data_IF_066524688553
#
_entry.id   IF_066524688553
#
_cell.length_a   1.000
_cell.length_b   1.000
_cell.length_c   1.000
_cell.angle_alpha   90.00
_cell.angle_beta   90.00
_cell.angle_gamma   90.00
#
_symmetry.space_group_name_H-M   'P 1'
#
loop_
_entity.id
_entity.type
_entity.pdbx_description
1 polymer ?
#
# COMPACT_ATOMS: atom_id res chain seq x y z
N UNK A 1 13.28 21.12 -12.29
CA UNK A 1 12.74 20.79 -10.93
C UNK A 1 12.11 19.33 -11.44
N UNK A 2 12.31 18.53 -10.56
CA UNK A 2 11.78 17.17 -10.67
C UNK A 2 10.42 16.83 -10.41
N UNK A 3 9.52 16.01 -10.50
CA UNK A 3 7.93 15.60 -10.78
C UNK A 3 8.05 14.45 -9.39
N UNK A 4 6.91 15.17 -8.79
CA UNK A 4 6.44 14.08 -7.28
C UNK A 4 5.59 13.01 -7.72
N UNK A 5 5.89 12.12 -7.24
CA UNK A 5 4.77 10.84 -7.09
C UNK A 5 3.97 10.33 -5.71
N UNK A 6 2.90 11.70 -6.27
CA UNK A 6 1.91 12.04 -5.48
C UNK A 6 1.01 10.83 -4.68
N UNK A 7 0.33 9.72 -5.75
CA UNK A 7 -0.26 8.80 -5.37
C UNK A 7 -0.46 7.72 -5.93
N UNK A 8 -0.18 6.38 -5.60
CA UNK A 8 -0.50 5.10 -6.19
C UNK A 8 -1.51 4.38 -6.27
N UNK A 9 -1.75 4.43 -7.16
CA UNK A 9 -3.61 3.97 -7.03
C UNK A 9 -3.58 2.51 -7.64
N UNK A 10 -4.49 1.57 -6.53
CA UNK A 10 -4.36 0.11 -6.29
C UNK A 10 -5.76 -0.30 -6.75
N UNK A 11 -5.81 -1.28 -7.57
CA UNK A 11 -6.99 -1.64 -7.63
C UNK A 11 -7.00 -3.04 -6.75
N UNK A 12 -8.56 -2.91 -6.31
CA UNK A 12 -9.42 -3.50 -5.17
C UNK A 12 -10.97 -3.71 -4.82
N UNK A 13 -10.97 -5.18 -4.47
CA UNK A 13 -12.08 -5.78 -4.69
C UNK A 13 -13.13 -5.05 -3.80
N UNK A 14 -12.46 -4.75 -3.17
CA UNK A 14 -13.67 -3.91 -2.09
C UNK A 14 -12.99 -2.85 -1.05
N UNK A 15 -13.44 -1.65 -1.79
CA UNK A 15 -13.06 -0.70 -1.38
C UNK A 15 -12.95 -0.28 0.39
N UNK A 16 -14.15 -0.49 1.09
CA UNK A 16 -14.42 -0.54 2.65
C UNK A 16 -13.09 -1.42 3.36
N UNK A 17 -13.24 -2.61 2.55
CA UNK A 17 -12.47 -3.89 3.08
C UNK A 17 -10.87 -3.18 2.86
N UNK A 18 -10.42 -2.85 2.11
CA UNK A 18 -9.04 -2.34 1.64
C UNK A 18 -8.86 -1.14 2.18
N UNK A 19 -9.66 0.24 2.44
CA UNK A 19 -9.59 1.38 3.56
C UNK A 19 -9.04 0.84 4.69
N UNK A 20 -10.19 -0.13 5.20
CA UNK A 20 -10.04 -0.58 6.86
C UNK A 20 -8.62 -1.08 7.03
N UNK A 21 -8.23 -1.52 6.24
CA UNK A 21 -7.24 -2.51 6.12
C UNK A 21 -6.10 -1.56 6.22
N UNK A 22 -6.01 -0.30 5.40
CA UNK A 22 -4.57 0.57 5.86
C UNK A 22 -4.86 1.75 6.65
N UNK A 23 -6.06 2.09 6.93
CA UNK A 23 -6.50 2.16 8.39
C UNK A 23 -5.60 1.93 9.48
N UNK A 24 -5.92 0.65 9.91
CA UNK A 24 -5.76 -0.14 10.37
C UNK A 24 -4.04 -0.75 10.77
N UNK A 25 -3.46 -0.74 9.61
CA UNK A 25 -1.80 -1.20 9.27
C UNK A 25 -0.79 -0.10 9.50
N UNK A 26 -1.57 0.71 9.18
CA UNK A 26 -0.55 1.96 9.26
C UNK A 26 -1.03 3.49 9.66
N UNK A 27 -2.46 3.39 10.08
CA UNK A 27 -2.40 4.39 10.58
C UNK A 27 -2.78 5.39 9.66
N UNK A 28 -3.09 5.77 7.99
CA UNK A 28 -3.49 6.34 7.14
C UNK A 28 -5.11 7.05 7.47
N UNK A 29 -5.52 8.15 7.13
CA UNK A 29 -6.82 8.26 7.24
C UNK A 29 -7.81 8.85 5.62
N UNK A 30 -8.52 8.65 5.81
CA UNK A 30 -9.57 8.09 4.68
C UNK A 30 -9.66 9.81 4.48
N UNK A 31 -9.56 10.51 3.21
CA UNK A 31 -9.26 11.92 2.61
C UNK A 31 -9.99 11.75 1.61
N UNK A 32 -10.66 11.18 0.74
CA UNK A 32 -11.31 11.21 -0.28
C UNK A 32 -12.11 10.18 -0.47
N UNK A 33 -13.63 9.88 -0.88
CA UNK A 33 -14.16 9.02 -1.16
C UNK A 33 -15.26 8.88 -2.08
N UNK A 34 -15.63 8.78 -2.96
CA UNK A 34 -15.97 9.28 -4.42
C UNK A 34 -16.25 8.05 -5.62
N UNK A 35 -17.58 8.24 -5.99
CA UNK A 35 -17.76 7.59 -7.24
C UNK A 35 -17.20 8.71 -8.39
N UNK A 36 -17.40 7.71 -9.17
CA UNK A 36 -17.03 8.06 -10.89
C UNK A 36 -17.41 6.99 -12.02
N UNK A 37 -17.78 7.39 -13.02
CA UNK A 37 -17.97 7.31 -14.45
C UNK A 37 -16.64 6.91 -15.28
N UNK A 38 -15.30 6.32 -15.47
CA UNK A 38 -14.69 6.39 -16.09
C UNK A 38 -14.88 6.96 -17.94
N UNK A 39 -13.82 7.97 -17.71
CA UNK A 39 -13.54 8.64 -19.28
C UNK A 39 -13.80 7.11 -20.52
N UNK A 40 -12.60 6.18 -20.13
CA UNK A 40 -12.06 5.40 -21.06
C UNK A 40 -10.76 5.68 -21.77
N UNK A 41 -9.86 7.10 -21.61
CA UNK A 41 -9.72 7.67 -22.05
C UNK A 41 -8.26 7.65 -20.97
N UNK A 42 -7.95 7.87 -19.51
CA UNK A 42 -6.41 8.04 -19.33
C UNK A 42 -6.10 6.98 -18.59
N UNK A 43 -6.80 6.02 -17.89
CA UNK A 43 -7.14 5.30 -17.30
C UNK A 43 -6.68 3.92 -18.27
N UNK A 44 -5.41 3.32 -18.51
CA UNK A 44 -5.64 2.21 -19.25
C UNK A 44 -5.97 0.47 -18.44
N UNK A 45 -7.64 0.84 -17.89
CA UNK A 45 -7.76 0.05 -17.36
C UNK A 45 -9.31 0.26 -17.44
N UNK A 46 -10.41 -1.00 -17.38
CA UNK A 46 -11.99 -0.33 -17.91
C UNK A 46 -12.23 -0.05 -19.67
N UNK A 47 -13.72 0.53 -19.14
CA UNK A 47 -14.28 0.44 -20.15
C UNK A 47 -14.81 2.27 -20.34
N UNK A 48 -15.26 3.29 -21.25
CA UNK A 48 -15.92 4.47 -20.95
C UNK A 48 -17.46 3.87 -20.61
N UNK A 49 -18.01 4.40 -19.32
CA UNK A 49 -19.21 4.24 -18.39
C UNK A 49 -19.20 3.55 -17.54
N UNK A 50 -18.24 2.62 -17.53
CA UNK A 50 -17.53 1.82 -16.16
C UNK A 50 -18.29 2.66 -14.83
N UNK A 51 -18.14 2.25 -14.17
CA UNK A 51 -18.74 3.19 -12.79
C UNK A 51 -17.73 2.48 -11.92
N UNK A 52 -17.00 3.12 -11.16
CA UNK A 52 -16.32 3.11 -10.23
C UNK A 52 -16.37 3.94 -8.84
N UNK A 53 -15.22 3.50 -7.76
CA UNK A 53 -15.24 4.36 -6.27
C UNK A 53 -13.81 4.96 -6.05
N UNK A 54 -13.42 5.68 -6.19
CA UNK A 54 -12.02 5.95 -5.54
C UNK A 54 -12.24 6.42 -3.77
N UNK A 55 -11.26 5.70 -3.24
CA UNK A 55 -11.02 6.21 -1.89
C UNK A 55 -9.26 6.29 -1.33
N UNK A 56 -8.90 8.05 -1.34
CA UNK A 56 -7.52 8.09 -1.16
C UNK A 56 -7.42 8.39 0.18
N UNK A 57 -6.49 7.54 0.47
CA UNK A 57 -5.54 7.74 2.14
C UNK A 57 -4.59 8.58 2.08
N UNK A 58 -4.81 8.87 3.43
CA UNK A 58 -3.15 9.94 3.58
C UNK A 58 -2.41 9.40 4.50
N UNK A 59 -1.27 9.68 4.62
CA UNK A 59 -0.39 9.41 5.63
C UNK A 59 0.07 10.76 6.49
N UNK A 60 1.48 10.78 6.44
CA UNK A 60 1.78 12.30 7.49
C UNK A 60 2.12 13.28 6.03
N UNK A 61 1.77 13.44 5.32
CA UNK A 61 2.37 14.59 3.86
C UNK A 61 0.92 14.93 3.03
N UNK A 62 1.08 16.23 3.02
CA UNK A 62 -0.42 16.53 2.57
C UNK A 62 -0.24 16.07 0.59
N UNK A 63 0.70 15.88 0.65
CA UNK A 63 0.84 15.36 -1.19
C UNK A 63 1.74 14.19 -1.45
N UNK A 64 2.42 13.79 -1.16
CA UNK A 64 3.25 12.65 -1.19
C UNK A 64 2.67 11.48 -0.56
N UNK A 65 3.10 10.02 -0.94
CA UNK A 65 2.76 8.67 -0.30
C UNK A 65 1.34 8.35 0.01
N UNK A 66 0.61 9.17 -0.77
CA UNK A 66 -1.22 8.51 -0.93
C UNK A 66 -1.31 7.21 -1.69
N UNK A 67 -2.52 6.69 -0.99
CA UNK A 67 -2.68 5.44 -1.79
C UNK A 67 -3.71 5.37 -1.96
N UNK A 68 -4.55 5.75 -3.26
CA UNK A 68 -5.59 5.44 -3.95
C UNK A 68 -5.96 4.19 -3.96
N UNK A 69 -7.44 3.55 -3.61
CA UNK A 69 -8.07 2.46 -3.79
C UNK A 69 -9.17 2.27 -4.87
N UNK A 70 -9.13 1.97 -5.98
CA UNK A 70 -10.08 1.80 -6.98
C UNK A 70 -10.84 0.94 -7.29
N UNK A 71 -12.11 0.97 -7.17
CA UNK A 71 -12.95 -0.13 -6.98
C UNK A 71 -14.36 -0.13 -8.22
N UNK A 72 -14.20 -1.56 -8.83
CA UNK A 72 -15.38 -1.15 -10.20
C UNK A 72 -16.40 -1.30 -9.13
N UNK A 73 -17.65 -0.90 -9.79
CA UNK A 73 -18.84 -0.83 -8.90
C UNK A 73 -19.62 -1.81 -9.52
N UNK A 74 -19.68 -1.12 -11.35
CA UNK A 74 -20.25 -1.54 -12.73
C UNK A 74 -19.65 -1.38 -13.70
N UNK A 75 -19.79 -2.65 -14.70
CA UNK A 75 -19.75 -3.95 -14.46
C UNK A 75 -18.46 -4.46 -13.20
N UNK A 76 -18.80 -5.13 -12.58
CA UNK A 76 -17.79 -6.01 -11.85
C UNK A 76 -16.38 -5.90 -12.21
N UNK A 77 -15.33 -5.85 -11.63
CA UNK A 77 -14.25 -6.02 -12.62
C UNK A 77 -13.61 -8.00 -12.27
N UNK A 78 -13.72 -8.40 -13.05
CA UNK A 78 -12.70 -10.25 -12.76
C UNK A 78 -11.34 -9.57 -12.12
N UNK A 79 -11.58 -10.15 -11.15
CA UNK A 79 -10.38 -10.25 -9.92
C UNK A 79 -9.92 -12.06 -10.10
N UNK A 80 -8.45 -11.84 -10.10
CA UNK A 80 -7.89 -13.71 -10.04
C UNK A 80 -8.33 -14.11 -8.22
N UNK A 81 -9.04 -15.32 -8.64
CA UNK A 81 -9.21 -16.41 -7.25
C UNK A 81 -7.90 -16.31 -6.89
N UNK A 82 -6.88 -16.18 -6.86
CA UNK A 82 -5.96 -16.30 -6.01
C UNK A 82 -4.73 -15.15 -5.77
N UNK A 83 -4.52 -14.97 -4.70
CA UNK A 83 -3.33 -13.82 -4.84
C UNK A 83 -1.82 -14.24 -5.24
N UNK A 84 -1.09 -13.25 -5.25
CA UNK A 84 -0.16 -13.49 -5.54
C UNK A 84 0.80 -13.91 -4.23
N UNK A 85 2.00 -15.16 -4.60
CA UNK A 85 2.48 -15.37 -3.56
C UNK A 85 4.27 -14.87 -3.34
N UNK A 86 4.22 -14.36 -4.73
CA UNK A 86 5.50 -13.87 -5.38
C UNK A 86 5.66 -12.94 -6.27
N UNK A 87 6.31 -11.60 -5.83
CA UNK A 87 7.16 -10.17 -6.63
C UNK A 87 6.80 -10.64 -8.28
N UNK A 88 6.20 -10.07 -9.33
CA UNK A 88 6.74 -10.09 -10.76
C UNK A 88 7.05 -8.90 -11.39
N UNK A 89 7.89 -9.43 -12.64
CA UNK A 89 7.56 -7.78 -13.68
C UNK A 89 6.19 -7.29 -13.72
N UNK A 90 6.27 -5.90 -13.82
CA UNK A 90 5.47 -4.68 -13.79
C UNK A 90 4.36 -4.85 -12.13
N UNK A 91 4.94 -5.18 -11.03
CA UNK A 91 3.88 -4.89 -9.53
C UNK A 91 5.43 -4.08 -9.15
N UNK A 92 4.90 -3.31 -8.24
CA UNK A 92 5.87 -2.49 -7.43
C UNK A 92 5.44 -3.42 -6.04
N UNK A 93 7.15 -3.06 -5.84
CA UNK A 93 7.24 -3.33 -3.77
C UNK A 93 6.70 -1.74 -2.94
N UNK A 94 6.38 -1.83 -1.97
CA UNK A 94 6.05 -0.67 -1.44
C UNK A 94 6.88 -0.61 -0.02
N UNK A 95 7.72 0.38 0.12
CA UNK A 95 8.21 0.68 1.47
C UNK A 95 8.01 1.54 2.07
N UNK A 96 7.63 1.09 3.36
CA UNK A 96 7.00 1.69 4.33
C UNK A 96 7.74 2.09 5.56
N UNK A 97 8.32 3.08 5.34
CA UNK A 97 9.02 4.14 6.66
C UNK A 97 7.79 4.07 8.15
N UNK A 98 8.45 2.95 9.29
CA UNK A 98 7.25 2.62 10.28
C UNK A 98 7.81 2.99 11.15
N UNK A 99 6.82 3.55 12.33
CA UNK A 99 7.20 4.14 13.95
C UNK A 99 7.09 3.01 15.16
N UNK A 100 6.48 1.36 13.74
CA UNK A 100 6.37 0.45 14.82
C UNK A 100 5.93 -1.19 13.72
N UNK A 101 6.89 -1.67 13.46
CA UNK A 101 7.19 -2.11 11.63
C UNK A 101 6.37 -3.42 12.55
N UNK A 102 6.49 -4.14 14.23
CA UNK A 102 6.44 -5.54 14.70
C UNK A 102 4.44 -5.49 15.01
N UNK A 103 4.29 -3.79 15.43
CA UNK A 103 2.90 -3.62 15.49
C UNK A 103 2.30 -3.71 14.07
N UNK A 104 2.59 -3.00 13.01
CA UNK A 104 1.74 -3.16 11.82
C UNK A 104 1.53 -4.53 11.51
N UNK A 105 2.55 -5.48 11.52
CA UNK A 105 2.70 -6.87 11.05
C UNK A 105 1.27 -7.56 12.03
N UNK A 106 1.51 -7.45 12.91
CA UNK A 106 -0.04 -7.97 14.04
C UNK A 106 -0.78 -7.27 13.63
N UNK A 107 -1.34 -6.25 13.41
CA UNK A 107 -2.65 -5.81 13.13
C UNK A 107 -3.16 -5.94 11.25
N UNK A 108 -2.16 -6.35 10.78
CA UNK A 108 -1.63 -6.60 9.11
C UNK A 108 -2.64 -8.73 9.51
N UNK A 109 -1.92 -9.14 10.08
CA UNK A 109 -1.98 -10.89 10.47
C UNK A 109 -3.68 -10.82 11.03
N UNK A 110 -3.40 -10.21 12.28
CA UNK A 110 -5.12 -10.12 12.67
C UNK A 110 -5.99 -10.06 11.82
N UNK A 111 -5.63 -9.11 10.57
CA UNK A 111 -7.07 -8.84 9.33
C UNK A 111 -6.84 -9.83 8.14
N UNK A 112 -5.95 -10.98 8.22
CA UNK A 112 -6.34 -11.82 7.43
C UNK A 112 -4.97 -11.62 5.86
N UNK A 113 -3.47 -10.65 6.39
CA UNK A 113 -2.45 -10.58 5.65
C UNK A 113 -1.90 -11.74 5.69
N UNK A 114 -1.52 -12.15 4.28
CA UNK A 114 -0.07 -13.27 4.63
C UNK A 114 0.84 -12.61 4.52
N UNK A 115 1.45 -12.92 5.57
CA UNK A 115 3.02 -12.68 6.34
C UNK A 115 3.90 -13.63 5.74
N UNK A 116 4.31 -12.75 4.28
CA UNK A 116 6.29 -13.28 3.80
C UNK A 116 7.47 -13.31 5.08
N UNK A 117 7.91 -12.29 5.72
CA UNK A 117 8.83 -12.54 6.63
C UNK A 117 8.22 -11.71 8.13
N UNK A 118 8.83 -12.49 8.73
CA UNK A 118 8.36 -12.02 10.35
C UNK A 118 9.31 -10.97 10.73
N UNK A 119 9.28 -10.17 11.54
CA UNK A 119 10.18 -9.02 11.96
C UNK A 119 11.57 -9.60 12.33
N UNK A 120 12.56 -8.90 11.35
CA UNK A 120 14.37 -9.29 11.62
C UNK A 120 14.40 -7.85 12.17
N UNK A 121 15.76 -8.18 12.68
CA UNK A 121 16.68 -6.96 12.90
C UNK A 121 18.00 -6.79 12.31
N UNK A 122 18.63 -5.99 11.51
CA UNK A 122 19.72 -5.72 10.69
C UNK A 122 20.32 -3.86 10.90
N UNK A 123 21.14 -4.44 10.64
CA UNK A 123 22.20 -2.48 10.31
C UNK A 123 22.54 -2.71 9.16
N UNK A 124 22.32 -1.38 8.75
CA UNK A 124 22.33 -0.93 7.51
C UNK A 124 23.90 0.57 7.46
N UNK A 125 24.28 1.03 6.04
CA UNK A 125 24.97 1.75 6.30
C UNK A 125 24.12 3.15 5.44
N UNK A 126 23.21 3.23 5.55
CA UNK A 126 22.49 4.78 4.92
C UNK A 126 23.22 5.63 3.57
N UNK A 127 22.60 6.22 2.83
CA UNK A 127 23.67 7.31 1.91
C UNK A 127 23.88 8.63 2.58
N UNK A 128 23.96 8.22 4.05
CA UNK A 128 24.56 9.66 4.58
C UNK A 128 25.99 9.35 5.16
N UNK A 129 25.89 7.87 4.66
CA UNK A 129 27.14 7.28 5.60
C UNK A 129 26.87 7.04 7.33
N UNK A 130 25.89 6.88 7.32
CA UNK A 130 25.23 6.71 9.02
C UNK A 130 25.05 5.58 8.94
N UNK A 131 25.61 4.34 10.15
CA UNK A 131 24.92 2.92 10.86
C UNK A 131 23.60 3.09 11.01
N UNK A 132 23.12 2.56 10.17
CA UNK A 132 21.16 2.85 11.01
C UNK A 132 21.02 1.21 11.81
N UNK A 133 20.49 0.47 13.18
CA UNK A 133 19.92 0.01 13.54
C UNK A 133 18.55 -0.23 13.05
N UNK A 134 18.02 -1.55 12.36
CA UNK A 134 16.63 -1.19 11.60
C UNK A 134 15.93 -2.77 11.94
N UNK A 135 14.51 -2.49 12.00
CA UNK A 135 13.66 -3.77 12.03
C UNK A 135 12.66 -3.85 10.78
N UNK A 136 12.92 -5.04 10.47
CA UNK A 136 12.12 -5.26 8.79
C UNK A 136 11.20 -6.51 8.57
N UNK A 137 10.05 -6.24 8.69
CA UNK A 137 8.67 -7.12 8.08
C UNK A 137 8.40 -7.04 6.89
N UNK A 138 7.59 -8.08 6.37
CA UNK A 138 7.06 -8.12 4.81
C UNK A 138 6.07 -9.02 4.46
N UNK A 139 4.66 -8.22 4.50
CA UNK A 139 3.83 -9.03 4.00
C UNK A 139 2.66 -8.59 2.88
N UNK A 140 1.62 -9.11 2.81
CA UNK A 140 0.65 -8.97 1.57
C UNK A 140 -0.34 -8.55 2.16
N UNK A 141 -0.93 -7.11 1.14
CA UNK A 141 -2.24 -6.71 1.67
C UNK A 141 -3.57 -7.49 1.29
N UNK A 142 -4.75 -7.22 1.44
CA UNK A 142 -5.97 -8.56 1.11
C UNK A 142 -6.44 -8.09 -0.20
N UNK A 143 -5.46 -7.54 -1.14
CA UNK A 143 -5.46 -7.69 -2.87
C UNK A 143 -4.20 -8.02 -3.68
N UNK A 144 -3.20 -8.71 -2.52
CA UNK A 144 -2.30 -9.18 -2.84
C UNK A 144 -1.22 -7.75 -3.76
N UNK A 145 -0.85 -6.72 -3.00
CA UNK A 145 0.24 -5.33 -2.78
C UNK A 145 1.33 -6.30 -1.68
N UNK A 146 2.48 -5.65 -2.03
CA UNK A 146 3.28 -6.34 -0.86
C UNK A 146 4.05 -4.99 -0.53
N UNK A 147 4.14 -5.29 0.70
CA UNK A 147 4.30 -3.95 1.32
C UNK A 147 6.28 -4.40 2.63
N UNK A 148 6.78 -4.43 2.43
CA UNK A 148 8.31 -4.33 2.94
C UNK A 148 8.35 -2.90 4.00
N UNK A 149 8.20 -3.76 5.47
CA UNK A 149 7.72 -2.58 6.45
C UNK A 149 9.16 -2.14 7.10
N UNK A 150 9.73 -0.93 7.25
CA UNK A 150 10.90 -0.86 7.83
C UNK A 150 10.85 0.40 9.20
N UNK A 151 11.48 -0.42 10.26
CA UNK A 151 11.64 0.73 11.23
C UNK A 151 12.69 1.20 11.60
N UNK A 152 13.69 2.19 11.38
CA UNK A 152 14.57 2.80 12.51
C UNK A 152 15.09 2.86 13.43
N UNK A 153 15.47 1.85 14.46
CA UNK A 153 15.36 1.79 15.82
C UNK A 153 16.41 2.83 16.53
N UNK A 154 17.82 3.31 15.61
CA UNK A 154 19.06 3.61 16.07
C UNK A 154 19.30 4.24 15.09
N UNK A 155 20.29 5.27 15.06
CA UNK A 155 21.20 5.95 14.39
C UNK A 155 22.23 6.26 15.05
N UNK A 156 23.63 5.41 14.77
CA UNK A 156 24.84 5.53 15.20
C UNK A 156 25.82 6.70 14.43
N UNK A 157 25.75 7.38 15.20
CA UNK A 157 27.22 8.60 14.71
C UNK A 157 28.43 8.12 14.51
#
# INVERSE_FOLDING_TARGET
>A
LADDIKRTTLLVRDGDRAANWYEQVFGMSRWMDTPFTLSGEQLAAGQKGDRTRLIILKANHDLIGMIGLLEWLDPKMEAPDELPTEIKFGVPVFVVASQDARGALERARDLGSRIHCEPREWSVTGADGKVKDMIGCSFWDLDGYFFEVNQTVKIHD
#
